data_IF_586450150549
#
_entry.id   IF_586450150549
#
_cell.length_a   1.000
_cell.length_b   1.000
_cell.length_c   1.000
_cell.angle_alpha   90.00
_cell.angle_beta   90.00
_cell.angle_gamma   90.00
#
_symmetry.space_group_name_H-M   'P 1'
#
loop_
_entity.id
_entity.type
_entity.pdbx_description
1 polymer ?
#
# COMPACT_ATOMS: atom_id res chain seq x y z
N UNK A 1 32.21 -12.34 15.79
CA UNK A 1 31.67 -10.88 15.15
C UNK A 1 30.14 -11.07 15.14
N UNK A 2 29.49 -9.97 15.23
CA UNK A 2 28.62 -9.69 15.99
C UNK A 2 27.65 -9.45 14.22
N UNK A 3 26.94 -10.42 13.81
CA UNK A 3 26.08 -10.63 12.46
C UNK A 3 24.72 -9.46 12.96
N UNK A 4 25.33 -8.23 12.72
CA UNK A 4 24.16 -7.18 12.30
C UNK A 4 23.36 -8.11 10.70
N UNK A 5 22.41 -8.86 11.29
CA UNK A 5 21.24 -9.17 10.44
C UNK A 5 20.02 -8.12 10.28
N UNK A 6 20.63 -7.34 9.10
CA UNK A 6 19.46 -6.45 8.72
C UNK A 6 18.24 -6.62 9.42
N UNK A 7 17.79 -6.30 10.17
CA UNK A 7 16.82 -6.62 11.08
C UNK A 7 15.45 -6.11 9.82
N UNK A 8 14.68 -6.93 9.54
CA UNK A 8 13.72 -6.61 8.32
C UNK A 8 12.66 -5.99 9.11
N UNK A 9 12.65 -4.90 9.26
CA UNK A 9 11.42 -3.54 9.67
C UNK A 9 10.62 -4.01 8.89
N UNK A 10 9.57 -4.90 9.12
CA UNK A 10 7.96 -5.09 8.90
C UNK A 10 7.57 -4.35 9.49
N UNK A 11 6.43 -3.10 8.61
CA UNK A 11 5.74 -2.37 9.63
C UNK A 11 5.08 -3.28 10.49
N UNK A 12 5.52 -2.41 12.08
CA UNK A 12 4.51 -3.29 13.13
C UNK A 12 3.15 -3.69 13.32
N UNK A 13 2.64 -2.32 12.59
CA UNK A 13 1.10 -2.08 12.48
C UNK A 13 0.57 -1.63 11.06
N UNK A 14 0.68 -2.41 9.89
CA UNK A 14 0.32 -1.95 8.24
C UNK A 14 -1.26 -1.61 8.83
N UNK A 15 -1.41 -0.14 7.98
CA UNK A 15 -2.69 0.33 8.03
C UNK A 15 -3.34 -0.19 6.97
N UNK A 16 -2.67 0.10 6.06
CA UNK A 16 -3.65 -0.64 5.07
C UNK A 16 -3.32 -1.64 3.86
N UNK A 17 -2.79 -2.21 4.90
CA UNK A 17 -2.82 -4.11 4.38
C UNK A 17 -2.79 -5.12 5.65
N UNK A 18 -3.23 -6.29 5.35
CA UNK A 18 -3.79 -7.05 6.34
C UNK A 18 -1.97 -8.39 6.37
N UNK A 19 -1.58 -8.55 7.13
CA UNK A 19 -0.60 -9.51 7.15
C UNK A 19 -1.43 -10.88 6.89
N UNK A 20 -0.62 -11.58 6.57
CA UNK A 20 -1.33 -13.32 6.08
C UNK A 20 0.01 -14.38 6.75
N UNK A 21 -0.71 -15.52 7.32
CA UNK A 21 -0.17 -16.05 7.91
C UNK A 21 1.18 -17.06 6.82
N UNK A 22 1.30 -16.90 5.87
CA UNK A 22 2.29 -17.09 4.40
C UNK A 22 3.38 -15.95 4.70
N UNK A 23 3.71 -14.90 6.01
CA UNK A 23 4.29 -13.26 5.93
C UNK A 23 4.39 -12.31 4.35
N UNK A 24 3.11 -12.65 3.64
CA UNK A 24 2.41 -11.83 2.67
C UNK A 24 1.76 -10.97 3.73
N UNK A 25 1.01 -9.91 2.30
CA UNK A 25 0.17 -8.94 2.99
C UNK A 25 -0.80 -8.87 2.02
N UNK A 26 -1.83 -8.66 2.17
CA UNK A 26 -2.83 -8.24 1.09
C UNK A 26 -3.71 -6.41 1.68
N UNK A 27 -3.45 -6.30 0.64
CA UNK A 27 -4.42 -4.99 -0.19
C UNK A 27 -5.70 -4.82 0.97
N UNK A 28 -5.61 -3.57 2.05
CA UNK A 28 -7.67 -3.55 2.14
C UNK A 28 -7.95 -2.52 0.78
N UNK A 29 -9.12 -3.01 -0.40
CA UNK A 29 -9.66 -2.38 -1.22
C UNK A 29 -10.44 -0.80 -0.19
N UNK A 30 -9.75 0.65 -0.22
CA UNK A 30 -10.99 0.85 -0.69
C UNK A 30 -11.47 1.97 -1.59
N UNK A 31 -13.03 2.45 -1.19
CA UNK A 31 -13.81 2.63 -2.23
C UNK A 31 -13.14 3.98 -2.07
N UNK A 32 -13.13 4.90 -0.85
CA UNK A 32 -12.67 6.64 -1.14
C UNK A 32 -10.73 6.99 -0.66
N UNK A 33 -10.18 7.24 -1.54
CA UNK A 33 -8.68 7.47 -1.19
C UNK A 33 -8.54 8.85 -1.57
N UNK A 34 -8.24 9.41 -0.45
CA UNK A 34 -7.89 10.81 -0.37
C UNK A 34 -6.05 10.59 -1.32
N UNK A 35 -5.48 11.72 -1.58
CA UNK A 35 -4.14 12.14 -2.03
C UNK A 35 -3.38 11.69 -0.92
N UNK A 36 -3.25 12.08 0.37
CA UNK A 36 -2.60 11.54 1.62
C UNK A 36 -2.86 10.02 1.50
N UNK A 37 -3.88 10.04 1.48
CA UNK A 37 -4.04 8.17 1.61
C UNK A 37 -3.50 7.53 0.40
N UNK A 38 -3.49 7.96 -0.81
CA UNK A 38 -2.80 7.46 -1.89
C UNK A 38 -1.68 7.19 -1.44
N UNK A 39 -0.41 7.80 -1.16
CA UNK A 39 0.45 8.17 -0.54
C UNK A 39 0.95 7.38 0.41
N UNK A 40 0.48 7.67 1.20
CA UNK A 40 0.82 6.66 2.58
C UNK A 40 0.28 5.13 2.50
N UNK A 41 -0.54 4.56 1.13
CA UNK A 41 -0.74 3.39 0.83
C UNK A 41 1.04 2.76 -0.10
N UNK A 42 1.16 3.88 -0.56
CA UNK A 42 2.37 3.25 -1.78
C UNK A 42 3.17 3.30 -0.69
N UNK A 43 4.01 4.44 0.32
CA UNK A 43 4.73 3.64 0.86
C UNK A 43 4.71 2.86 1.97
N UNK A 44 4.16 2.40 2.39
CA UNK A 44 3.72 0.95 3.46
C UNK A 44 3.84 -0.08 2.07
N UNK A 45 3.84 0.36 1.10
CA UNK A 45 4.30 -1.06 0.51
C UNK A 45 5.37 -1.57 -0.32
N UNK A 46 6.10 0.17 -0.34
CA UNK A 46 7.69 0.26 -0.26
C UNK A 46 8.21 -0.55 0.84
N UNK A 47 8.02 -0.58 2.09
CA UNK A 47 8.17 -1.00 3.23
C UNK A 47 8.28 -2.62 3.41
N UNK A 48 6.67 -2.48 2.93
CA UNK A 48 6.18 -3.93 3.05
C UNK A 48 7.42 -5.16 1.95
N UNK A 49 7.83 -4.54 0.88
CA UNK A 49 8.45 -4.97 -0.48
C UNK A 49 10.27 -4.69 0.22
N UNK A 50 10.34 -4.24 0.61
CA UNK A 50 11.88 -3.65 1.43
C UNK A 50 12.27 -4.80 1.77
N UNK A 51 11.42 -5.16 2.90
CA UNK A 51 11.52 -6.32 4.42
C UNK A 51 11.24 -7.70 3.77
N UNK A 52 10.72 -8.08 2.73
CA UNK A 52 10.69 -9.33 1.52
C UNK A 52 12.03 -9.73 0.79
N UNK A 53 12.41 -11.41 1.22
CA UNK A 53 13.48 -11.78 0.41
C UNK A 53 12.73 -11.91 -1.36
N UNK A 54 13.64 -12.07 -1.87
CA UNK A 54 13.46 -11.91 -3.65
C UNK A 54 12.39 -12.44 -3.98
N UNK A 55 11.90 -13.92 -3.85
CA UNK A 55 11.28 -14.62 -4.40
C UNK A 55 9.67 -14.55 -3.65
N UNK A 56 9.37 -13.69 -2.29
CA UNK A 56 8.28 -13.56 -1.40
C UNK A 56 8.24 -12.23 -2.01
N UNK A 57 9.26 -11.03 -2.94
CA UNK A 57 9.32 -10.05 -3.34
C UNK A 57 8.14 -10.14 -4.34
N UNK A 58 8.76 -10.61 -5.21
CA UNK A 58 7.70 -10.84 -6.87
C UNK A 58 6.54 -11.49 -6.43
N UNK A 59 6.06 -12.01 -6.02
CA UNK A 59 4.85 -12.57 -5.41
C UNK A 59 4.13 -11.51 -4.81
N UNK A 60 4.63 -10.91 -3.87
CA UNK A 60 3.76 -9.52 -3.16
C UNK A 60 3.32 -8.85 -4.35
N UNK A 61 4.23 -8.59 -4.96
CA UNK A 61 4.26 -7.51 -6.38
C UNK A 61 2.70 -7.42 -6.86
N UNK A 62 2.55 -9.06 -7.72
CA UNK A 62 1.51 -9.51 -8.03
C UNK A 62 0.26 -9.64 -7.25
N UNK A 63 0.13 -9.68 -5.80
CA UNK A 63 -0.93 -9.42 -4.48
C UNK A 63 -1.16 -8.01 -5.15
N UNK A 64 0.17 -7.07 -5.03
CA UNK A 64 -0.29 -5.30 -4.70
C UNK A 64 -1.00 -5.25 -6.58
N UNK A 65 -0.73 -5.74 -7.77
CA UNK A 65 -1.27 -5.49 -8.44
C UNK A 65 -2.73 -5.38 -8.79
N UNK A 66 -2.98 -6.38 -8.02
CA UNK A 66 -4.56 -6.34 -7.63
C UNK A 66 -5.88 -5.12 -7.09
N UNK A 67 -5.06 -4.23 -6.44
CA UNK A 67 -5.73 -3.05 -6.39
C UNK A 67 -4.70 -1.91 -6.30
N UNK A 68 -5.37 -0.86 -7.42
CA UNK A 68 -3.98 0.42 -7.99
C UNK A 68 -5.01 1.37 -7.02
N UNK A 69 -4.35 1.83 -5.81
CA UNK A 69 -5.27 3.16 -5.43
C UNK A 69 -5.14 4.09 -5.65
N UNK A 70 -4.46 4.30 -7.17
CA UNK A 70 -4.80 5.59 -7.75
C UNK A 70 -6.37 5.22 -8.78
N UNK A 71 -6.41 4.36 -8.98
CA UNK A 71 -7.92 4.55 -9.51
C UNK A 71 -9.11 4.84 -8.79
N UNK A 72 -8.75 4.30 -7.59
CA UNK A 72 -10.12 4.84 -6.20
C UNK A 72 -9.83 5.91 -6.05
N UNK A 73 -9.19 6.67 -6.12
CA UNK A 73 -8.26 8.50 -5.97
C UNK A 73 -9.34 9.36 -6.90
N UNK A 74 -8.56 8.82 -8.36
CA UNK A 74 -9.25 9.32 -9.37
C UNK A 74 -10.93 9.02 -9.34
N UNK A 75 -11.49 7.76 -9.33
CA UNK A 75 -13.11 7.64 -8.97
C UNK A 75 -13.31 8.60 -8.45
N UNK A 76 -12.74 9.18 -6.58
CA UNK A 76 -13.42 9.58 -5.91
C UNK A 76 -13.21 11.32 -6.13
N UNK A 77 -12.15 11.55 -6.38
CA UNK A 77 -12.17 12.79 -7.03
C UNK A 77 -13.08 13.44 -8.20
N UNK A 78 -13.46 12.00 -9.20
CA UNK A 78 -14.44 11.86 -10.33
C UNK A 78 -16.44 12.72 -10.19
N UNK A 79 -16.20 12.24 -8.63
CA UNK A 79 -17.45 12.25 -7.73
C UNK A 79 -17.24 13.28 -7.36
N UNK A 80 -16.29 14.02 -6.33
CA UNK A 80 -16.37 15.19 -5.84
C UNK A 80 -16.29 16.27 -6.82
N UNK A 81 -16.17 16.06 -8.14
CA UNK A 81 -16.45 17.26 -9.49
C UNK A 81 -17.62 17.16 -9.88
N UNK A 82 -18.34 16.25 -9.42
CA UNK A 82 -19.74 15.84 -9.90
C UNK A 82 -20.79 16.42 -8.98
N UNK A 83 -20.35 16.77 -7.67
CA UNK A 83 -20.86 17.78 -6.86
C UNK A 83 -20.37 19.26 -6.47
N UNK A 84 -19.46 19.68 -7.56
CA UNK A 84 -18.92 20.67 -7.78
C UNK A 84 -17.97 21.47 -6.71
N UNK A 85 -16.87 20.41 -5.83
CA UNK A 85 -16.07 20.37 -4.99
C UNK A 85 -14.64 20.16 -6.07
N UNK A 86 -14.16 21.31 -6.15
CA UNK A 86 -13.00 21.07 -6.52
C UNK A 86 -12.20 20.99 -5.29
N UNK A 87 -11.05 20.34 -5.61
CA UNK A 87 -9.94 20.34 -4.34
C UNK A 87 -9.03 21.31 -5.09
N UNK A 88 -8.32 22.38 -4.46
CA UNK A 88 -7.22 23.53 -4.20
C UNK A 88 -6.00 22.60 -4.51
N UNK A 89 -5.18 22.35 -5.17
CA UNK A 89 -3.68 21.74 -5.44
C UNK A 89 -2.43 22.29 -4.93
#
# INVERSE_FOLDING_TARGET
MKSHATEKILPENPRFHLPKGDGLFLPIPFLFVTERMQGDILSERAVILGSLPSPAREQQIKIFERYDPKSSFDAFQDILRLFGVEQES
#
